data_IF_177315759330
#
_entry.id   IF_177315759330
#
_cell.length_a   1.000
_cell.length_b   1.000
_cell.length_c   1.000
_cell.angle_alpha   90.00
_cell.angle_beta   90.00
_cell.angle_gamma   90.00
#
_symmetry.space_group_name_H-M   'P 1'
#
loop_
_entity.id
_entity.type
_entity.pdbx_description
1 polymer ?
#
# COMPACT_ATOMS: atom_id res chain seq x y z
N UNK A 1 -16.48 -12.45 8.74
CA UNK A 1 -16.04 -10.86 8.15
C UNK A 1 -15.39 -9.65 8.87
N UNK A 2 -14.47 -9.05 8.82
CA UNK A 2 -13.56 -7.99 9.81
C UNK A 2 -12.85 -7.52 9.01
N UNK A 3 -13.10 -6.00 9.84
CA UNK A 3 -12.55 -5.09 9.19
C UNK A 3 -10.99 -5.42 8.82
N UNK A 4 -9.73 -6.49 9.66
CA UNK A 4 -8.66 -6.79 9.03
C UNK A 4 -8.71 -7.90 8.69
N UNK A 5 -6.91 -8.58 8.08
CA UNK A 5 -7.06 -9.69 7.02
C UNK A 5 -7.59 -11.05 7.54
N UNK A 6 -7.39 -10.95 8.80
CA UNK A 6 -7.63 -11.94 9.66
C UNK A 6 -8.75 -12.17 10.58
N UNK A 7 -9.06 -11.24 10.69
CA UNK A 7 -10.86 -11.37 11.02
C UNK A 7 -11.14 -9.97 12.13
N UNK A 8 -11.73 -9.86 13.28
CA UNK A 8 -12.32 -8.51 13.68
C UNK A 8 -11.08 -7.99 14.51
N UNK A 9 -9.83 -8.30 14.59
CA UNK A 9 -8.85 -7.59 15.45
C UNK A 9 -7.56 -7.47 14.27
N UNK A 10 -6.44 -6.40 14.55
CA UNK A 10 -5.71 -6.14 13.81
C UNK A 10 -4.66 -7.34 13.99
N UNK A 11 -3.82 -8.05 13.74
CA UNK A 11 -2.80 -8.88 13.47
C UNK A 11 -1.73 -9.17 12.70
N UNK A 12 -0.64 -10.24 12.95
CA UNK A 12 0.42 -10.47 12.15
C UNK A 12 -0.14 -10.56 10.76
N UNK A 13 -1.38 -10.67 10.29
CA UNK A 13 -1.83 -11.17 9.02
C UNK A 13 -1.67 -9.28 8.18
N UNK A 14 -2.55 -8.38 9.07
CA UNK A 14 -1.74 -7.08 8.49
C UNK A 14 -0.63 -6.67 8.71
N UNK A 15 0.37 -6.98 9.44
CA UNK A 15 1.72 -6.30 10.05
C UNK A 15 2.47 -6.74 8.45
N UNK A 16 2.33 -8.36 8.28
CA UNK A 16 3.05 -9.01 7.15
C UNK A 16 2.63 -8.39 5.93
N UNK A 17 1.31 -7.97 5.38
CA UNK A 17 0.81 -7.64 3.91
C UNK A 17 1.06 -6.07 3.88
N UNK A 18 1.58 -4.95 5.06
CA UNK A 18 1.49 -3.84 4.91
C UNK A 18 3.06 -3.35 4.04
N UNK A 19 4.54 -4.02 4.32
CA UNK A 19 5.51 -3.75 3.84
C UNK A 19 5.24 -3.78 2.03
N UNK A 20 4.06 -4.41 1.84
CA UNK A 20 4.55 -5.26 0.04
C UNK A 20 3.25 -4.11 0.15
N UNK A 21 2.41 -3.49 0.23
CA UNK A 21 1.65 -2.58 -0.17
C UNK A 21 2.21 -1.02 0.04
N UNK A 22 2.85 -0.62 1.21
CA UNK A 22 3.66 0.36 1.10
C UNK A 22 4.00 -0.11 -0.39
N UNK A 23 4.77 -0.71 -0.65
CA UNK A 23 5.55 -0.54 -1.77
C UNK A 23 4.95 -0.21 -2.81
N UNK A 24 4.24 -0.87 -3.24
CA UNK A 24 2.99 -0.82 -4.63
C UNK A 24 2.62 1.06 -4.46
N UNK A 25 2.64 1.16 -3.44
CA UNK A 25 1.58 2.72 -3.41
C UNK A 25 2.90 3.28 -3.80
N UNK A 26 4.27 3.36 -3.25
CA UNK A 26 5.03 3.88 -3.55
C UNK A 26 5.43 3.60 -4.99
N UNK A 27 5.26 2.70 -5.51
CA UNK A 27 5.26 2.50 -7.57
C UNK A 27 3.95 3.20 -7.88
N UNK A 28 3.61 3.90 -7.38
CA UNK A 28 2.45 4.37 -8.11
C UNK A 28 1.65 2.97 -8.79
N UNK A 29 1.62 2.22 -8.22
CA UNK A 29 0.37 0.99 -8.40
C UNK A 29 -0.79 0.99 -7.82
N UNK A 30 -1.10 1.98 -7.46
CA UNK A 30 -2.53 1.97 -6.21
C UNK A 30 -3.80 1.43 -7.28
N UNK A 31 -3.48 1.70 -8.46
CA UNK A 31 -4.90 1.64 -9.13
C UNK A 31 -5.36 -0.55 -9.31
N UNK A 32 -4.09 -0.88 -8.95
CA UNK A 32 -4.90 -1.94 -8.21
C UNK A 32 -5.68 -2.75 -7.72
N UNK A 33 -6.02 -1.63 -6.72
CA UNK A 33 -7.18 -1.83 -5.37
C UNK A 33 -8.04 -0.40 -5.93
N UNK A 34 -8.39 -0.30 -7.07
CA UNK A 34 -9.26 0.72 -7.61
C UNK A 34 -10.83 0.23 -7.57
N UNK A 35 -10.73 -0.99 -8.10
CA UNK A 35 -12.26 -1.49 -7.52
C UNK A 35 -12.21 -2.34 -6.18
N UNK A 36 -11.02 -2.44 -5.39
CA UNK A 36 -11.54 -3.70 -4.86
C UNK A 36 -11.40 -2.31 -3.19
N UNK A 37 -12.75 -1.90 -2.91
CA UNK A 37 -13.07 -0.98 -2.06
C UNK A 37 -12.93 -1.85 -0.57
N UNK A 38 -13.04 -3.15 -0.41
CA UNK A 38 -12.33 -3.63 0.91
C UNK A 38 -11.04 -3.91 1.22
N UNK A 39 -9.80 -3.54 0.37
CA UNK A 39 -8.36 -3.23 0.02
C UNK A 39 -7.83 -1.95 0.73
N UNK A 40 -9.16 -0.89 -0.33
CA UNK A 40 -8.68 0.40 0.12
C UNK A 40 -8.97 1.10 1.46
N UNK A 41 -10.41 0.62 2.21
CA UNK A 41 -10.91 0.62 3.47
C UNK A 41 -9.63 0.07 4.25
N UNK A 42 -9.10 -0.94 4.23
CA UNK A 42 -8.46 -1.41 5.34
C UNK A 42 -7.00 -1.20 5.12
N UNK A 43 -6.61 -0.29 3.99
CA UNK A 43 -4.92 0.08 3.76
C UNK A 43 -5.06 1.33 4.19
N UNK A 44 -6.67 2.27 4.47
CA UNK A 44 -6.48 3.35 5.07
C UNK A 44 -6.36 3.33 6.83
N UNK A 45 -7.07 2.26 7.41
CA UNK A 45 -6.93 2.05 8.53
C UNK A 45 -5.79 1.69 9.00
N UNK A 46 -4.72 0.82 8.49
CA UNK A 46 -3.38 0.60 8.95
C UNK A 46 -2.27 1.44 8.63
N UNK A 47 -2.70 2.97 7.40
CA UNK A 47 -2.35 4.44 7.95
C UNK A 47 -2.58 5.18 8.94
N UNK A 48 -4.18 5.06 9.49
CA UNK A 48 -4.27 5.66 10.30
C UNK A 48 -4.20 5.09 11.72
N UNK A 49 -3.12 4.13 12.15
CA UNK A 49 -2.40 3.39 13.10
C UNK A 49 -1.26 4.24 13.50
N UNK A 50 -1.22 4.98 15.38
CA UNK A 50 -0.25 5.13 15.21
C UNK A 50 1.45 4.49 15.24
N UNK A 51 1.53 3.07 15.15
CA UNK A 51 2.49 2.16 14.84
C UNK A 51 2.60 2.44 13.38
N UNK A 52 2.44 3.00 12.47
CA UNK A 52 2.09 3.41 11.23
C UNK A 52 3.53 3.99 10.96
N UNK A 53 3.70 5.29 11.84
CA UNK A 53 4.36 6.25 11.71
C UNK A 53 5.94 5.42 12.40
N UNK A 54 5.95 4.98 13.22
CA UNK A 54 7.09 4.60 13.77
C UNK A 54 7.38 3.24 12.97
N UNK A 55 6.73 2.36 12.20
CA UNK A 55 7.31 1.18 11.76
C UNK A 55 7.38 1.52 10.29
N UNK A 56 6.82 2.62 9.49
CA UNK A 56 7.41 2.84 8.00
C UNK A 56 8.02 4.29 7.93
N UNK A 57 6.99 5.55 8.04
CA UNK A 57 7.55 6.84 7.83
C UNK A 57 8.66 7.34 8.80
N UNK A 58 8.70 6.83 10.27
CA UNK A 58 10.09 7.67 10.96
C UNK A 58 11.13 6.68 10.55
N UNK A 59 11.15 6.25 9.21
CA UNK A 59 12.74 5.85 8.35
C UNK A 59 13.02 6.04 7.22
N UNK A 60 11.73 7.26 6.30
CA UNK A 60 12.22 7.63 4.80
C UNK A 60 12.06 8.48 5.32
N UNK A 61 13.36 8.73 4.48
CA UNK A 61 14.33 10.08 4.42
C UNK A 61 14.32 10.68 3.06
N UNK A 62 13.98 11.88 2.92
CA UNK A 62 13.53 12.89 1.72
C UNK A 62 13.76 12.46 0.17
N UNK A 63 15.28 11.87 0.16
CA UNK A 63 15.90 11.53 -1.02
C UNK A 63 14.39 9.95 -0.99
N UNK A 64 14.24 9.09 -0.38
CA UNK A 64 13.66 8.15 -0.37
C UNK A 64 12.48 8.13 -1.02
N UNK A 65 12.01 9.43 -0.53
CA UNK A 65 10.78 9.68 -1.03
C UNK A 65 10.88 10.25 -2.82
N UNK A 66 11.09 11.54 -2.84
CA UNK A 66 11.72 12.03 -3.67
C UNK A 66 11.73 11.28 -4.86
N UNK A 67 12.10 9.89 -4.76
CA UNK A 67 12.78 8.78 -5.81
C UNK A 67 11.61 8.59 -6.23
N UNK A 68 10.31 7.99 -5.53
CA UNK A 68 8.90 7.58 -5.61
C UNK A 68 8.30 8.44 -6.56
N UNK A 69 8.81 9.95 -5.82
CA UNK A 69 7.94 10.35 -7.15
C UNK A 69 7.68 11.50 -8.25
N UNK A 70 8.96 10.69 -8.54
CA UNK A 70 9.30 10.96 -10.17
C UNK A 70 9.46 9.96 -10.46
N UNK A 71 8.62 8.79 -10.36
CA UNK A 71 8.22 8.11 -11.10
C UNK A 71 7.52 7.71 -12.41
N UNK A 72 7.64 7.81 -13.58
CA UNK A 72 6.64 7.80 -14.44
C UNK A 72 5.41 6.85 -14.34
N UNK A 73 3.94 7.18 -14.86
CA UNK A 73 3.17 6.40 -14.52
C UNK A 73 3.34 4.85 -15.44
N UNK A 74 3.56 4.10 -14.02
CA UNK A 74 3.66 2.55 -14.86
C UNK A 74 2.32 2.04 -15.40
N UNK A 75 1.54 2.82 -15.38
CA UNK A 75 0.16 2.02 -15.88
C UNK A 75 0.15 2.00 -17.06
N UNK A 76 0.66 2.30 -18.20
CA UNK A 76 0.96 2.16 -19.35
C UNK A 76 1.49 1.67 -19.91
N UNK A 77 2.68 0.91 -19.48
CA UNK A 77 3.08 -0.83 -19.47
C UNK A 77 2.32 -1.71 -18.80
N UNK A 78 2.07 -1.55 -17.25
CA UNK A 78 0.94 -2.44 -16.67
C UNK A 78 -0.14 -3.00 -17.56
N UNK A 79 -1.20 -2.18 -18.05
CA UNK A 79 -2.10 -2.19 -18.66
C UNK A 79 -1.94 -3.12 -19.40
N UNK A 80 -0.71 -2.80 -21.15
CA UNK A 80 -0.31 -3.76 -21.82
C UNK A 80 -0.27 -5.15 -21.43
N UNK A 81 0.79 -5.52 -20.42
CA UNK A 81 0.79 -6.98 -19.86
C UNK A 81 -0.24 -7.62 -19.36
N UNK A 82 -1.43 -6.78 -18.90
CA UNK A 82 -2.15 -7.60 -18.46
C UNK A 82 -3.69 -8.20 -19.14
N UNK A 83 -2.66 -7.36 -20.64
CA UNK A 83 -4.46 -7.69 -21.74
C UNK A 83 -3.28 -9.15 -22.49
N UNK A 84 -2.93 -9.63 -22.25
CA UNK A 84 -1.45 -10.77 -23.00
C UNK A 84 -2.38 -11.74 -22.67
#
# INVERSE_FOLDING_TARGET
RGPWLAGPDFSLADIAATPYIVRLEMLKLSRMWDNKPGVAKWWERVKMRPSYETAITKWLRPEDIARYEKLADPWINVSKNLTQ
#
